data_IF_795627564676
#
_entry.id   IF_795627564676
#
_cell.length_a   1.000
_cell.length_b   1.000
_cell.length_c   1.000
_cell.angle_alpha   90.00
_cell.angle_beta   90.00
_cell.angle_gamma   90.00
#
_symmetry.space_group_name_H-M   'P 1'
#
loop_
_entity.id
_entity.type
_entity.pdbx_description
1 polymer ?
#
# COMPACT_ATOMS: atom_id res chain seq x y z
N UNK A 1 -17.25 27.14 -24.55
CA UNK A 1 -16.80 27.70 -23.66
C UNK A 1 -16.94 27.71 -22.43
N UNK A 2 -15.70 27.30 -21.50
CA UNK A 2 -16.31 27.65 -20.33
C UNK A 2 -16.71 28.56 -19.35
N UNK A 3 -17.46 28.29 -18.82
CA UNK A 3 -18.15 29.18 -17.96
C UNK A 3 -17.29 29.84 -16.55
N UNK A 4 -17.00 30.92 -15.95
CA UNK A 4 -16.47 31.37 -14.97
C UNK A 4 -17.05 30.69 -13.71
N UNK A 5 -18.19 29.68 -13.71
CA UNK A 5 -18.67 29.62 -12.84
C UNK A 5 -18.09 28.33 -12.59
N UNK A 6 -17.73 27.48 -13.40
CA UNK A 6 -17.53 25.77 -13.61
C UNK A 6 -16.11 26.12 -13.14
N UNK A 7 -15.38 27.09 -13.90
CA UNK A 7 -13.53 27.47 -13.62
C UNK A 7 -13.80 27.65 -11.96
N UNK A 8 -14.58 28.22 -11.70
CA UNK A 8 -14.85 28.89 -10.01
C UNK A 8 -14.71 27.80 -9.44
N UNK A 9 -16.20 26.67 -9.31
CA UNK A 9 -16.63 25.31 -8.88
C UNK A 9 -15.40 24.35 -9.02
N UNK A 10 -14.35 23.94 -10.46
CA UNK A 10 -13.48 23.19 -10.16
C UNK A 10 -12.18 23.50 -9.18
N UNK A 11 -11.53 24.90 -9.19
CA UNK A 11 -10.48 25.82 -8.75
C UNK A 11 -10.88 25.33 -7.07
N UNK A 12 -12.13 25.69 -6.83
CA UNK A 12 -12.52 25.45 -5.19
C UNK A 12 -12.74 23.67 -5.18
N UNK A 13 -12.70 22.99 -5.90
CA UNK A 13 -12.71 21.13 -5.69
C UNK A 13 -11.26 20.87 -5.68
N UNK A 14 -10.42 21.68 -6.64
CA UNK A 14 -9.19 21.04 -6.41
C UNK A 14 -7.99 21.76 -5.07
N UNK A 15 -8.90 22.82 -4.66
CA UNK A 15 -8.10 23.20 -3.48
C UNK A 15 -8.72 22.65 -2.58
N UNK A 16 -9.90 21.85 -1.83
CA UNK A 16 -10.04 20.93 -1.39
C UNK A 16 -9.42 19.63 -1.22
N UNK A 17 -9.40 19.24 -2.69
CA UNK A 17 -8.32 17.94 -2.67
C UNK A 17 -6.86 17.99 -2.05
N UNK A 18 -6.30 19.14 -1.99
CA UNK A 18 -5.03 19.50 -1.61
C UNK A 18 -5.28 19.54 -0.48
N UNK A 19 -6.16 20.16 0.05
CA UNK A 19 -6.29 20.16 1.59
C UNK A 19 -5.92 18.59 2.72
N UNK A 20 -7.22 18.02 1.97
CA UNK A 20 -7.55 16.50 2.30
C UNK A 20 -6.29 15.58 1.90
N UNK A 21 -5.20 15.81 1.16
CA UNK A 21 -3.98 14.95 0.90
C UNK A 21 -3.19 15.72 1.55
N UNK A 22 -2.78 16.75 1.56
CA UNK A 22 -2.12 17.28 2.89
C UNK A 22 -2.13 16.68 4.44
N UNK A 23 -3.52 16.65 4.88
CA UNK A 23 -4.20 15.79 6.14
C UNK A 23 -3.78 14.68 6.00
N UNK A 24 -4.34 14.02 4.90
CA UNK A 24 -3.72 12.34 4.93
C UNK A 24 -2.52 11.74 4.89
N UNK A 25 -1.49 13.02 4.27
CA UNK A 25 -0.01 12.69 3.99
C UNK A 25 0.38 13.06 5.45
N UNK A 26 -0.33 13.85 6.62
CA UNK A 26 0.27 14.09 7.91
C UNK A 26 -0.44 12.60 8.81
N UNK A 27 -1.44 12.15 8.70
CA UNK A 27 -2.18 11.25 9.36
C UNK A 27 -1.15 9.82 8.95
N UNK A 28 -1.05 9.77 7.50
CA UNK A 28 -0.22 8.62 7.64
C UNK A 28 1.11 8.93 7.45
N UNK A 29 1.76 9.82 7.76
CA UNK A 29 3.08 9.83 8.68
C UNK A 29 2.73 9.36 9.95
N UNK A 30 2.27 10.05 10.63
CA UNK A 30 1.95 9.59 12.34
C UNK A 30 1.30 8.38 12.56
N UNK A 31 0.55 7.71 11.48
CA UNK A 31 0.34 6.28 11.48
C UNK A 31 1.69 5.17 11.12
N UNK A 32 2.75 6.15 10.19
CA UNK A 32 3.73 5.04 10.17
C UNK A 32 4.52 5.42 10.66
N UNK A 33 5.02 6.62 11.70
CA UNK A 33 5.72 6.31 13.01
C UNK A 33 5.00 5.79 14.30
N UNK A 34 4.12 5.43 14.19
CA UNK A 34 3.07 3.86 14.74
C UNK A 34 3.77 2.54 14.68
N UNK A 35 3.40 2.03 12.84
CA UNK A 35 3.84 1.12 12.96
C UNK A 35 5.46 0.63 12.74
N UNK A 36 5.90 1.84 12.74
CA UNK A 36 7.71 1.60 12.75
C UNK A 36 8.03 1.02 13.99
N UNK A 37 7.40 1.72 15.10
CA UNK A 37 7.31 1.12 16.50
C UNK A 37 6.99 -0.09 17.14
N UNK A 38 5.95 -0.52 16.72
CA UNK A 38 5.36 -1.61 16.82
C UNK A 38 6.18 -2.94 15.76
N UNK A 39 7.17 -2.27 14.75
CA UNK A 39 7.66 -3.15 14.17
C UNK A 39 9.27 -3.62 14.32
N UNK A 40 10.01 -2.44 15.27
CA UNK A 40 10.86 -2.98 15.65
C UNK A 40 11.16 -3.70 16.38
N UNK A 41 10.38 -4.26 17.94
CA UNK A 41 10.53 -5.41 18.32
C UNK A 41 10.04 -6.73 17.44
N UNK A 42 9.53 -6.31 16.43
CA UNK A 42 8.83 -8.12 15.19
C UNK A 42 10.09 -8.26 14.61
N UNK A 43 10.93 -7.38 14.22
CA UNK A 43 12.11 -7.59 13.41
C UNK A 43 12.90 -8.67 13.62
N UNK A 44 13.37 -9.47 15.25
CA UNK A 44 13.83 -10.89 14.93
C UNK A 44 13.04 -11.88 14.67
N UNK A 45 11.91 -11.95 14.80
CA UNK A 45 11.09 -12.91 13.90
C UNK A 45 11.52 -13.20 12.58
N UNK A 46 11.45 -12.28 11.97
CA UNK A 46 11.88 -11.78 11.21
C UNK A 46 13.41 -12.16 10.26
N UNK A 47 14.23 -12.69 10.83
CA UNK A 47 15.74 -13.12 10.84
C UNK A 47 16.25 -13.93 10.81
N UNK A 48 15.56 -15.00 11.41
CA UNK A 48 15.73 -16.45 10.94
C UNK A 48 15.95 -16.91 10.12
N UNK A 49 15.29 -17.35 8.81
CA UNK A 49 15.48 -17.66 7.33
C UNK A 49 15.21 -16.90 6.26
N UNK A 50 16.16 -16.36 5.46
CA UNK A 50 15.67 -16.07 4.17
C UNK A 50 15.99 -16.73 2.70
N UNK A 51 14.29 -17.28 2.73
CA UNK A 51 14.43 -17.68 1.05
C UNK A 51 13.33 -16.44 0.47
N UNK A 52 13.85 -15.42 -0.07
CA UNK A 52 12.86 -14.51 -0.84
C UNK A 52 11.76 -15.26 -1.71
N UNK A 53 10.83 -14.28 -1.66
CA UNK A 53 8.03 -14.38 -2.91
C UNK A 53 6.94 -12.92 -2.43
N UNK A 54 6.02 -12.43 -3.12
CA UNK A 54 4.88 -11.99 -3.92
C UNK A 54 4.26 -11.01 -4.51
N UNK A 55 3.48 -11.49 -5.34
CA UNK A 55 2.46 -10.31 -5.97
C UNK A 55 2.89 -9.91 -7.58
N UNK A 56 3.85 -9.48 -7.33
CA UNK A 56 4.60 -9.17 -8.70
C UNK A 56 5.34 -10.70 -8.95
N UNK A 57 5.66 -10.92 -7.61
CA UNK A 57 6.40 -13.03 -7.79
C UNK A 57 5.28 -13.63 -8.28
N UNK A 58 3.65 -13.45 -7.41
CA UNK A 58 2.93 -14.50 -8.27
C UNK A 58 2.22 -14.73 -9.55
N UNK A 59 2.28 -13.11 -10.02
CA UNK A 59 1.86 -13.00 -11.30
C UNK A 59 3.16 -13.41 -12.21
N UNK A 60 4.43 -13.27 -11.65
CA UNK A 60 5.43 -13.77 -12.46
C UNK A 60 6.23 -15.13 -12.73
N UNK A 61 5.53 -15.52 -11.19
CA UNK A 61 5.60 -17.12 -11.61
C UNK A 61 4.72 -18.10 -12.34
N UNK A 62 2.93 -17.51 -12.01
CA UNK A 62 1.92 -18.27 -12.98
C UNK A 62 2.15 -18.17 -14.39
N UNK A 63 2.62 -16.62 -14.29
CA UNK A 63 2.88 -16.69 -15.76
C UNK A 63 4.15 -16.90 -16.25
N UNK A 64 4.72 -17.74 -15.87
CA UNK A 64 6.31 -18.74 -16.30
C UNK A 64 6.27 -19.57 -16.41
N UNK A 65 5.03 -20.64 -14.95
CA UNK A 65 5.54 -22.02 -15.16
C UNK A 65 3.84 -22.56 -14.75
N UNK A 66 3.16 -22.56 -15.82
CA UNK A 66 1.76 -23.55 -15.46
C UNK A 66 1.39 -24.14 -14.80
N UNK A 67 2.35 -25.10 -13.90
CA UNK A 67 2.41 -26.07 -13.12
C UNK A 67 2.26 -25.59 -11.78
N UNK A 68 2.16 -24.40 -11.78
CA UNK A 68 2.59 -23.71 -10.03
C UNK A 68 0.71 -23.42 -10.18
N UNK A 69 0.28 -22.92 -11.44
CA UNK A 69 -0.93 -22.68 -11.68
C UNK A 69 -2.48 -23.73 -11.27
N UNK A 70 -1.85 -25.34 -11.58
CA UNK A 70 -2.88 -26.21 -10.79
C UNK A 70 -2.48 -26.32 -9.42
N UNK A 71 -1.17 -26.57 -9.38
CA UNK A 71 -0.77 -27.24 -7.69
C UNK A 71 -1.10 -26.60 -6.55
N UNK A 72 -1.13 -24.66 -7.24
CA UNK A 72 -0.65 -24.06 -5.78
C UNK A 72 -2.14 -23.47 -5.61
N UNK A 73 -2.42 -23.53 -3.97
CA UNK A 73 -3.78 -22.65 -3.33
C UNK A 73 -3.37 -21.19 -3.04
N UNK A 74 -3.97 -20.65 -2.74
CA UNK A 74 -3.57 -19.14 -2.68
C UNK A 74 -4.70 -18.89 -1.32
N UNK A 75 -3.84 -18.79 -0.20
CA UNK A 75 -4.80 -18.09 0.96
C UNK A 75 -4.48 -16.05 1.06
N UNK A 76 -4.91 -15.58 1.20
CA UNK A 76 -5.45 -13.86 0.74
C UNK A 76 -5.69 -13.05 1.64
N UNK A 77 -4.65 -12.38 2.62
CA UNK A 77 -5.06 -11.65 3.44
C UNK A 77 -4.87 -10.36 2.56
N UNK A 78 -6.33 -9.71 3.71
CA UNK A 78 -6.97 -8.15 2.89
C UNK A 78 -7.79 -8.16 1.71
N UNK A 79 -8.96 -7.65 1.67
CA UNK A 79 -9.64 -7.57 0.40
C UNK A 79 -9.31 -7.04 -0.46
N UNK A 80 -8.41 -6.21 0.03
CA UNK A 80 -7.31 -5.84 -1.78
C UNK A 80 -6.49 -6.91 -2.47
N UNK A 81 -5.94 -7.90 -1.51
CA UNK A 81 -5.07 -8.72 -2.28
C UNK A 81 -6.33 -9.58 -3.47
N UNK A 82 -7.23 -9.88 -2.31
CA UNK A 82 -8.40 -10.57 -3.57
C UNK A 82 -8.89 -9.78 -4.72
N UNK A 83 -9.20 -8.66 -4.19
CA UNK A 83 -9.49 -7.63 -5.49
C UNK A 83 -9.15 -7.93 -6.67
N UNK A 84 -7.36 -7.79 -6.14
CA UNK A 84 -6.63 -7.67 -7.45
C UNK A 84 -5.78 -8.98 -8.29
N UNK A 85 -6.45 -10.08 -7.86
CA UNK A 85 -5.94 -11.75 -7.90
C UNK A 85 -7.83 -11.98 -8.98
N UNK A 86 -9.00 -11.61 -8.07
CA UNK A 86 -9.80 -12.19 -8.31
C UNK A 86 -10.16 -12.27 -9.85
N UNK A 87 -9.65 -11.59 -10.79
CA UNK A 87 -10.25 -11.81 -12.50
C UNK A 87 -9.10 -12.82 -12.92
N UNK A 88 -7.98 -13.01 -12.19
CA UNK A 88 -7.25 -14.30 -12.75
C UNK A 88 -6.73 -15.21 -12.42
N UNK A 89 -6.86 -15.61 -10.97
CA UNK A 89 -6.46 -16.43 -10.07
C UNK A 89 -7.64 -17.19 -9.36
N UNK A 90 -9.05 -16.98 -9.48
CA UNK A 90 -9.88 -16.71 -9.14
C UNK A 90 -9.86 -18.77 -7.99
N UNK A 91 -10.07 -19.71 -9.10
CA UNK A 91 -10.42 -20.54 -9.13
C UNK A 91 -8.80 -21.48 -8.16
N UNK A 92 -7.90 -20.59 -8.09
CA UNK A 92 -6.51 -21.17 -6.67
C UNK A 92 -7.06 -20.58 -5.58
N UNK A 93 -7.95 -19.89 -5.23
CA UNK A 93 -8.29 -19.39 -3.91
C UNK A 93 -8.59 -19.95 -3.18
N UNK A 94 -8.23 -19.93 -1.51
CA UNK A 94 -8.49 -21.29 -1.04
C UNK A 94 -9.10 -20.51 0.32
N UNK A 95 -8.45 -19.98 0.90
CA UNK A 95 -8.67 -18.84 1.88
C UNK A 95 -9.05 -17.57 1.52
N UNK A 96 -9.60 -16.30 2.44
CA UNK A 96 -9.39 -15.14 2.45
C UNK A 96 -10.00 -13.99 4.10
N UNK A 97 -8.76 -13.46 4.37
CA UNK A 97 -9.49 -13.07 5.44
C UNK A 97 -9.46 -11.30 5.09
N UNK A 98 -10.61 -10.93 5.39
CA UNK A 98 -11.40 -9.56 5.45
C UNK A 98 -10.65 -8.87 6.79
N UNK A 99 -10.84 -7.40 6.43
CA UNK A 99 -10.69 -6.26 7.77
C UNK A 99 -8.94 -6.16 8.31
N UNK A 100 -8.43 -6.78 7.85
CA UNK A 100 -6.97 -6.66 7.84
C UNK A 100 -6.45 -5.51 7.94
N UNK A 101 -5.92 -4.52 8.37
CA UNK A 101 -4.87 -3.19 8.51
C UNK A 101 -6.18 -2.06 8.73
N UNK A 102 -7.28 -2.00 9.64
CA UNK A 102 -8.14 -1.08 10.44
C UNK A 102 -7.23 -0.74 11.31
N UNK A 103 -6.87 -1.67 12.38
CA UNK A 103 -5.85 -1.57 13.69
C UNK A 103 -4.59 -2.18 13.65
N UNK A 104 -3.78 -1.68 14.20
CA UNK A 104 -2.43 -2.50 13.93
C UNK A 104 -2.90 -3.87 14.52
N UNK A 105 -1.88 -5.08 13.61
CA UNK A 105 -1.79 -6.45 13.66
C UNK A 105 -1.81 -7.01 15.02
N UNK A 106 -2.30 -7.55 15.69
CA UNK A 106 -1.84 -8.48 16.92
C UNK A 106 -1.19 -10.13 16.53
N UNK A 107 -0.81 -10.42 17.50
CA UNK A 107 -0.08 -12.11 17.27
C UNK A 107 -1.13 -13.23 17.60
N UNK A 108 -2.22 -12.50 17.85
CA UNK A 108 -3.53 -13.17 17.80
C UNK A 108 -4.49 -12.98 16.50
N UNK A 109 -4.09 -11.92 15.69
CA UNK A 109 -4.94 -11.66 14.20
C UNK A 109 -3.92 -13.16 13.32
N UNK A 110 -2.66 -13.23 13.83
CA UNK A 110 -1.86 -14.39 13.12
C UNK A 110 -1.87 -15.60 13.46
N UNK A 111 -2.34 -15.53 14.82
CA UNK A 111 -2.26 -17.34 15.26
C UNK A 111 -3.88 -17.95 14.72
N UNK A 112 -4.67 -17.28 13.97
CA UNK A 112 -5.95 -17.21 13.90
C UNK A 112 -5.87 -17.74 12.28
N UNK A 113 -5.03 -16.90 11.79
CA UNK A 113 -4.53 -16.93 10.18
C UNK A 113 -3.94 -18.20 10.16
N UNK A 114 -3.26 -18.79 11.17
CA UNK A 114 -1.94 -19.60 11.27
C UNK A 114 -2.86 -21.39 11.21
N UNK A 115 -3.63 -20.76 12.00
CA UNK A 115 -4.64 -22.19 12.64
C UNK A 115 -5.62 -22.54 11.41
N UNK A 116 -5.95 -21.65 10.53
CA UNK A 116 -6.77 -21.79 9.88
C UNK A 116 -6.01 -22.08 8.57
N UNK A 117 -4.50 -21.86 8.37
CA UNK A 117 -3.57 -23.02 7.05
C UNK A 117 -3.81 -24.04 7.40
N UNK A 118 -2.81 -24.46 9.11
CA UNK A 118 -3.07 -25.72 9.75
C UNK A 118 -4.15 -26.61 9.39
N UNK A 119 -4.92 -26.22 9.58
CA UNK A 119 -6.45 -27.03 9.06
C UNK A 119 -6.61 -27.44 7.52
N UNK A 120 -5.81 -27.07 6.79
CA UNK A 120 -6.02 -27.10 5.34
C UNK A 120 -4.90 -28.30 4.60
N UNK A 121 -5.44 -28.88 4.01
CA UNK A 121 -4.39 -30.36 3.53
C UNK A 121 -3.22 -29.84 2.92
N UNK A 122 -2.66 -28.82 2.48
CA UNK A 122 -1.51 -27.88 2.27
C UNK A 122 -0.13 -28.04 3.06
N UNK A 123 0.84 -28.60 2.88
CA UNK A 123 2.15 -28.69 3.93
C UNK A 123 2.80 -28.22 3.08
N UNK A 124 3.02 -27.57 1.82
CA UNK A 124 4.35 -26.78 1.44
C UNK A 124 2.96 -25.37 1.42
N UNK A 125 4.02 -23.99 2.57
CA UNK A 125 3.66 -23.16 2.19
C UNK A 125 4.89 -21.72 2.23
N UNK A 126 4.54 -20.66 1.07
CA UNK A 126 5.07 -19.93 0.88
C UNK A 126 4.93 -18.82 1.49
N UNK A 127 5.04 -18.13 2.88
CA UNK A 127 4.71 -16.73 3.14
C UNK A 127 5.07 -15.64 2.73
N UNK A 128 4.69 -14.66 2.42
CA UNK A 128 4.96 -13.92 1.32
C UNK A 128 4.32 -11.99 2.34
N UNK A 129 5.65 -11.54 1.75
CA UNK A 129 5.15 -9.90 2.24
C UNK A 129 5.79 -9.01 1.43
N UNK A 130 5.36 -7.65 1.92
CA UNK A 130 6.12 -6.32 1.16
C UNK A 130 6.81 -5.67 2.28
N UNK A 131 8.10 -5.77 2.53
CA UNK A 131 9.22 -5.10 3.19
C UNK A 131 9.88 -3.78 3.11
N UNK A 132 9.63 -3.36 4.02
CA UNK A 132 10.53 -1.73 4.41
C UNK A 132 11.66 -1.55 4.53
N UNK A 133 12.21 -1.06 3.17
CA UNK A 133 13.55 -1.06 3.17
C UNK A 133 14.11 0.26 3.75
N UNK A 134 13.06 1.21 3.06
CA UNK A 134 13.12 2.49 3.52
C UNK A 134 12.00 3.23 3.40
N UNK A 135 11.69 4.79 4.10
CA UNK A 135 10.14 5.57 4.29
C UNK A 135 10.00 5.71 2.62
N UNK A 136 10.62 5.51 1.94
CA UNK A 136 10.54 5.56 0.08
C UNK A 136 10.42 4.38 -0.57
N UNK A 137 11.18 3.32 0.06
CA UNK A 137 11.34 1.90 -0.35
C UNK A 137 11.32 0.83 -0.14
N UNK A 138 10.14 -0.06 -0.45
CA UNK A 138 9.72 -1.69 -0.26
C UNK A 138 10.23 -2.33 -1.07
N UNK A 139 10.37 -3.88 -0.31
CA UNK A 139 10.39 -4.40 -1.64
C UNK A 139 9.49 -6.24 -1.35
N UNK A 140 9.11 -6.80 -2.49
CA UNK A 140 8.23 -7.91 -2.28
C UNK A 140 9.65 -9.09 -1.97
N UNK A 141 9.47 -9.39 -0.84
CA UNK A 141 10.41 -10.68 -1.00
C UNK A 141 9.64 -11.61 -0.49
N UNK A 142 9.29 -12.93 -1.50
CA UNK A 142 8.09 -14.54 -0.47
C UNK A 142 9.37 -14.47 0.94
N UNK A 143 8.47 -15.96 1.61
CA UNK A 143 9.88 -16.51 2.82
C UNK A 143 8.83 -17.88 2.44
N UNK A 144 9.59 -18.64 2.24
CA UNK A 144 9.71 -20.13 2.01
C UNK A 144 9.64 -20.95 3.78
N UNK A 145 8.69 -21.06 3.72
CA UNK A 145 8.70 -22.11 5.15
C UNK A 145 8.86 -23.40 4.58
N UNK A 146 10.01 -24.46 5.60
CA UNK A 146 10.47 -25.31 5.13
C UNK A 146 9.58 -26.31 6.28
N UNK A 147 9.73 -27.51 5.31
CA UNK A 147 8.37 -28.69 5.70
C UNK A 147 8.76 -29.41 7.42
N UNK A 148 7.94 -29.79 7.82
CA UNK A 148 8.66 -30.59 9.01
C UNK A 148 9.27 -31.93 8.35
N UNK A 149 9.01 -32.54 7.06
CA UNK A 149 9.78 -33.62 6.85
C UNK A 149 11.75 -32.99 6.31
N UNK A 150 11.62 -31.34 5.76
CA UNK A 150 12.60 -30.89 5.45
C UNK A 150 13.33 -30.81 6.65
N UNK A 151 12.95 -29.95 7.84
CA UNK A 151 13.47 -29.43 9.28
C UNK A 151 14.21 -30.92 9.83
N UNK A 152 13.18 -32.25 9.79
CA UNK A 152 13.55 -33.31 10.54
C UNK A 152 14.64 -33.97 9.93
N UNK A 153 14.61 -33.85 8.56
CA UNK A 153 15.93 -34.18 7.67
C UNK A 153 17.10 -33.20 7.83
N UNK A 154 17.45 -32.23 8.63
CA UNK A 154 18.25 -31.28 8.33
C UNK A 154 19.83 -32.09 9.07
N UNK A 155 20.85 -31.97 8.67
CA UNK A 155 21.87 -32.32 9.69
C UNK A 155 23.07 -31.97 10.36
N UNK A 156 21.85 -30.80 10.90
CA UNK A 156 22.30 -29.93 12.07
C UNK A 156 21.42 -30.14 13.31
N UNK A 157 20.27 -31.01 12.96
CA UNK A 157 19.51 -31.35 14.34
C UNK A 157 20.01 -32.33 15.23
N UNK A 158 20.38 -33.24 14.42
CA UNK A 158 21.31 -34.25 15.95
C UNK A 158 22.39 -33.24 16.68
N UNK A 159 22.30 -32.14 16.61
CA UNK A 159 23.03 -31.53 17.34
C UNK A 159 22.24 -31.02 19.23
N UNK A 160 21.20 -30.99 18.91
CA UNK A 160 19.89 -30.72 19.91
C UNK A 160 19.57 -32.24 20.45
N UNK A 161 19.29 -31.80 21.94
CA UNK A 161 19.65 -33.31 22.50
C UNK A 161 18.15 -33.65 23.42
N UNK A 162 17.38 -32.89 22.90
CA UNK A 162 15.76 -32.72 23.38
C UNK A 162 14.94 -32.25 22.29
N UNK A 163 15.03 -32.91 21.10
CA UNK A 163 14.29 -32.47 19.89
C UNK A 163 13.39 -33.93 19.10
N UNK A 164 11.88 -33.75 20.14
CA UNK A 164 11.18 -34.86 19.99
C UNK A 164 9.71 -34.57 18.53
N UNK A 165 9.27 -35.53 18.01
CA UNK A 165 8.43 -34.91 16.67
C UNK A 165 7.26 -34.06 17.60
N UNK A 166 7.11 -34.47 18.31
CA UNK A 166 6.10 -33.03 19.37
C UNK A 166 6.24 -31.45 19.17
N UNK A 167 7.48 -31.83 19.80
CA UNK A 167 8.51 -30.50 19.66
C UNK A 167 9.10 -29.80 18.62
N UNK A 168 9.05 -30.62 17.47
CA UNK A 168 8.73 -29.65 16.03
C UNK A 168 7.88 -29.66 15.59
N UNK A 169 6.69 -29.89 15.81
CA UNK A 169 5.61 -29.97 15.09
C UNK A 169 5.14 -28.23 15.78
N UNK A 170 5.16 -28.64 17.47
CA UNK A 170 4.90 -26.80 18.24
C UNK A 170 6.06 -26.05 17.50
N UNK A 171 7.09 -26.51 17.40
CA UNK A 171 7.70 -24.70 16.61
C UNK A 171 7.93 -24.93 15.29
N UNK A 172 7.29 -25.63 14.32
CA UNK A 172 6.71 -25.13 13.65
C UNK A 172 5.51 -24.38 13.20
N UNK A 173 4.55 -25.00 14.12
CA UNK A 173 3.27 -24.16 13.94
C UNK A 173 3.47 -22.78 14.47
N UNK A 174 4.51 -22.50 15.62
CA UNK A 174 4.89 -21.58 16.26
C UNK A 174 5.65 -20.38 15.12
N UNK A 175 6.65 -21.20 14.44
CA UNK A 175 7.70 -20.26 13.53
C UNK A 175 6.44 -19.93 12.26
N UNK A 176 5.10 -20.37 11.77
CA UNK A 176 4.38 -20.40 11.31
C UNK A 176 3.35 -18.98 11.62
N UNK A 177 3.31 -19.07 12.63
CA UNK A 177 2.54 -17.80 13.26
C UNK A 177 3.28 -16.59 13.39
N UNK A 178 4.49 -16.79 13.78
CA UNK A 178 5.87 -15.59 13.70
C UNK A 178 5.90 -15.08 12.46
N UNK A 179 6.66 -16.03 11.74
CA UNK A 179 6.43 -15.42 10.17
C UNK A 179 5.18 -14.82 9.87
N UNK A 180 3.67 -14.70 9.72
CA UNK A 180 2.64 -14.32 9.58
C UNK A 180 2.65 -12.96 10.17
N UNK A 181 2.91 -12.90 11.25
CA UNK A 181 2.51 -11.91 12.50
C UNK A 181 4.31 -11.21 12.08
N UNK A 182 5.15 -11.58 12.04
CA UNK A 182 6.52 -10.38 11.21
C UNK A 182 5.71 -9.83 9.91
N UNK A 183 5.03 -10.40 8.82
CA UNK A 183 4.98 -10.18 7.57
C UNK A 183 3.40 -9.22 7.74
N UNK A 184 2.86 -9.17 8.59
CA UNK A 184 2.29 -8.85 8.85
C UNK A 184 2.24 -6.68 9.36
N UNK A 185 3.35 -6.83 10.54
CA UNK A 185 3.70 -5.90 10.80
C UNK A 185 4.64 -5.23 9.41
N UNK A 186 5.30 -5.35 8.96
CA UNK A 186 6.25 -5.07 7.55
C UNK A 186 5.27 -4.60 6.49
N UNK A 187 4.25 -5.33 6.13
CA UNK A 187 3.38 -4.84 5.16
C UNK A 187 2.65 -3.82 5.84
N UNK A 188 1.52 -3.79 6.73
CA UNK A 188 1.65 -2.92 7.81
C UNK A 188 2.29 -1.07 7.67
N UNK A 189 3.76 -1.55 8.22
CA UNK A 189 4.66 0.37 7.76
C UNK A 189 4.45 0.19 6.52
N UNK A 190 4.89 -0.32 5.36
CA UNK A 190 5.03 -0.45 4.39
C UNK A 190 3.60 0.21 3.71
N UNK A 191 2.79 0.22 3.83
CA UNK A 191 1.33 0.63 3.60
C UNK A 191 1.15 1.85 3.84
N UNK A 192 1.54 2.35 4.93
CA UNK A 192 1.47 3.77 5.59
C UNK A 192 2.76 4.45 4.54
N UNK A 193 3.86 3.68 4.59
CA UNK A 193 4.92 4.77 3.79
C UNK A 193 4.54 4.93 2.46
N UNK A 194 3.99 4.25 1.74
CA UNK A 194 3.26 4.29 0.44
C UNK A 194 2.59 5.29 0.18
N UNK A 195 1.33 5.24 0.82
CA UNK A 195 0.63 6.04 1.39
C UNK A 195 0.91 7.45 1.44
N UNK A 196 1.61 8.05 2.51
CA UNK A 196 2.22 9.09 3.05
C UNK A 196 3.24 9.86 1.46
N UNK A 197 4.06 9.09 0.66
CA UNK A 197 4.20 9.41 -0.24
C UNK A 197 3.59 9.66 -1.72
N UNK A 198 2.26 8.44 -1.63
CA UNK A 198 1.12 9.06 -2.75
C UNK A 198 0.40 10.04 -2.72
N UNK A 199 0.21 10.72 -0.98
CA UNK A 199 -0.22 11.53 -0.35
C UNK A 199 0.09 12.81 -1.11
N UNK A 200 1.68 12.72 -0.83
CA UNK A 200 2.57 13.76 -1.06
C UNK A 200 2.57 14.24 -2.67
N UNK A 201 2.73 13.42 -3.44
CA UNK A 201 2.71 13.35 -4.87
C UNK A 201 1.33 13.85 -5.58
N UNK A 202 0.15 13.77 -4.83
CA UNK A 202 -1.00 14.14 -4.88
C UNK A 202 -1.08 15.59 -4.56
N UNK A 203 -0.55 15.61 -2.91
CA UNK A 203 -0.18 16.89 -3.09
C UNK A 203 -0.05 18.10 -4.49
N UNK A 204 1.09 17.92 -4.35
CA UNK A 204 2.31 18.75 -5.33
C UNK A 204 1.47 18.74 -6.77
N UNK A 205 0.80 17.28 -6.98
CA UNK A 205 -0.03 17.49 -8.08
C UNK A 205 -1.43 18.47 -8.63
N UNK A 206 -2.00 18.66 -7.33
CA UNK A 206 -2.93 19.70 -7.14
C UNK A 206 -2.65 20.71 -7.06
N UNK A 207 -1.40 21.24 -6.04
CA UNK A 207 -0.40 22.32 -6.10
C UNK A 207 0.52 22.53 -5.25
N UNK A 208 1.24 23.64 -5.00
CA UNK A 208 1.95 23.42 -3.91
C UNK A 208 1.36 24.38 -2.85
N UNK A 209 1.27 24.09 -1.07
CA UNK A 209 1.01 24.88 -0.14
C UNK A 209 1.98 25.95 -0.22
N UNK A 210 1.62 27.71 -0.82
CA UNK A 210 2.49 27.99 -1.01
C UNK A 210 2.74 29.07 0.40
N UNK A 211 3.52 28.62 1.35
CA UNK A 211 4.28 28.93 2.40
C UNK A 211 5.09 30.22 1.58
N UNK A 212 5.00 31.38 1.77
CA UNK A 212 5.60 32.76 0.69
C UNK A 212 6.97 33.27 1.58
N UNK A 213 7.79 32.23 1.14
CA UNK A 213 9.16 32.83 1.56
C UNK A 213 10.03 32.18 0.03
N UNK A 214 10.41 33.35 -0.22
CA UNK A 214 11.77 33.17 -1.61
C UNK A 214 11.10 33.09 -2.78
N UNK A 215 10.90 34.21 -3.52
CA UNK A 215 10.10 33.50 -5.03
C UNK A 215 10.72 33.31 -6.25
N UNK A 216 12.10 33.09 -5.79
CA UNK A 216 13.20 33.41 -6.92
C UNK A 216 13.16 31.70 -7.96
N UNK A 217 12.86 30.80 -7.81
CA UNK A 217 13.20 29.91 -8.36
C UNK A 217 11.75 28.35 -8.43
N UNK A 218 10.41 28.85 -8.67
CA UNK A 218 9.63 28.17 -8.97
C UNK A 218 9.65 28.31 -10.66
N UNK A 219 10.29 26.64 -10.71
CA UNK A 219 10.62 26.68 -12.36
C UNK A 219 9.16 25.71 -13.41
N UNK A 220 8.81 26.87 -13.86
CA UNK A 220 7.94 26.67 -15.20
C UNK A 220 6.62 25.41 -15.24
N UNK A 221 6.24 24.92 -14.18
CA UNK A 221 5.29 23.88 -14.67
C UNK A 221 3.91 24.10 -13.56
N UNK A 222 3.49 25.32 -13.36
CA UNK A 222 2.72 25.89 -12.10
C UNK A 222 1.82 25.30 -12.37
N UNK A 223 0.84 24.87 -11.29
CA UNK A 223 0.27 23.62 -10.67
C UNK A 223 -1.37 23.77 -11.20
N UNK A 224 -1.87 22.64 -10.99
CA UNK A 224 -3.52 22.36 -11.31
C UNK A 224 -4.62 23.39 -11.02
N UNK A 225 -3.71 24.15 -9.55
CA UNK A 225 -4.08 25.54 -9.10
C UNK A 225 -3.62 26.57 -10.07
N UNK A 226 -2.43 26.67 -10.55
CA UNK A 226 -2.31 27.98 -11.10
C UNK A 226 -3.10 27.91 -12.60
N UNK A 227 -2.83 26.97 -13.08
CA UNK A 227 -3.01 26.82 -14.11
C UNK A 227 -4.94 26.97 -14.46
N UNK A 228 -5.62 26.67 -13.33
CA UNK A 228 -7.10 26.95 -13.32
C UNK A 228 -7.52 29.02 -12.40
N UNK A 229 -6.58 29.03 -11.90
CA UNK A 229 -6.38 30.56 -11.48
C UNK A 229 -6.47 31.56 -12.25
N UNK A 230 -5.24 31.13 -13.69
CA UNK A 230 -4.83 31.85 -14.34
C UNK A 230 -5.96 31.91 -15.66
N UNK A 231 -6.81 30.41 -15.73
CA UNK A 231 -8.17 30.49 -16.92
C UNK A 231 -9.03 31.26 -16.01
N UNK A 232 -9.23 31.65 -15.05
CA UNK A 232 -10.24 31.97 -14.31
C UNK A 232 -10.11 33.06 -14.17
N UNK A 233 -9.01 34.42 -14.05
CA UNK A 233 -8.69 35.77 -14.59
C UNK A 233 -8.58 36.15 -15.86
N UNK A 234 -8.42 35.17 -16.54
CA UNK A 234 -8.60 35.30 -17.84
C UNK A 234 -10.38 35.26 -18.53
N UNK A 235 -10.40 34.61 -17.96
CA UNK A 235 -12.04 34.37 -18.30
C UNK A 235 -12.91 35.73 -17.15
N UNK A 236 -12.31 36.10 -16.31
CA UNK A 236 -13.26 37.18 -15.45
C UNK A 236 -12.73 38.33 -15.92
N UNK A 237 -11.59 38.37 -17.08
CA UNK A 237 -11.24 39.70 -17.58
C UNK A 237 -11.90 39.63 -19.05
N UNK A 238 -12.30 39.09 -19.55
CA UNK A 238 -13.27 38.75 -20.76
C UNK A 238 -14.70 39.19 -20.68
N UNK A 239 -15.18 38.56 -19.52
CA UNK A 239 -16.61 38.68 -18.93
C UNK A 239 -16.97 40.03 -18.72
N UNK A 240 -16.01 40.92 -17.84
CA UNK A 240 -15.86 42.54 -17.49
C UNK A 240 -16.33 43.28 -19.02
N UNK A 241 -15.12 42.52 -19.95
CA UNK A 241 -14.58 43.59 -21.31
C UNK A 241 -16.09 43.19 -21.93
N UNK A 242 -16.78 42.29 -22.27
CA UNK A 242 -18.03 41.89 -22.84
C UNK A 242 -18.92 42.74 -21.77
N UNK A 243 -18.99 43.04 -21.09
CA UNK A 243 -20.63 43.46 -20.01
C UNK A 243 -19.86 45.29 -20.27
N UNK A 244 -18.95 45.67 -19.79
CA UNK A 244 -18.82 46.77 -20.31
C UNK A 244 -18.89 47.61 -21.81
N UNK A 245 -18.94 46.29 -23.11
CA UNK A 245 -19.14 46.82 -24.36
C UNK A 245 -20.55 46.89 -24.54
N UNK A 246 -21.60 45.83 -23.97
CA UNK A 246 -22.79 45.62 -24.11
C UNK A 246 -22.97 47.49 -23.48
N UNK A 247 -22.76 47.88 -22.17
CA UNK A 247 -23.25 49.03 -21.50
C UNK A 247 -22.90 50.07 -22.58
N UNK A 248 -21.39 50.34 -23.35
CA UNK A 248 -21.58 51.79 -23.79
C UNK A 248 -22.16 51.03 -25.13
N UNK A 249 -22.74 49.96 -26.16
CA UNK A 249 -23.15 50.22 -26.96
C UNK A 249 -24.56 50.16 -27.00
N UNK A 250 -24.80 49.65 -25.79
CA UNK A 250 -26.45 50.38 -25.47
C UNK A 250 -26.89 51.91 -25.44
N UNK A 251 -25.77 52.61 -24.48
CA UNK A 251 -25.79 53.74 -24.38
C UNK A 251 -25.81 54.46 -25.86
N UNK A 252 -24.74 54.28 -27.00
CA UNK A 252 -24.64 54.66 -28.21
C UNK A 252 -25.48 54.18 -28.68
N UNK A 253 -27.09 53.58 -28.27
CA UNK A 253 -28.00 53.12 -29.70
C UNK A 253 -29.39 53.76 -29.17
N UNK A 254 -29.14 55.52 -28.39
CA UNK A 254 -30.39 55.87 -27.64
C UNK A 254 -29.81 57.50 -28.07
#
# INVERSE_FOLDING_TARGET
>A
MATLKDIAVRLRSVKNIQKITASMKMVSASKFARAERDLRPARPYGKGDYVGLLTATIRHLVQGNPEYEKNTKLVLVGDKSRAMLLRQYRNMFLLTFNDVGKKSPTFEDAALIAESILNSEYKYLCICGIFLRSVVSYITTPQNLNSLQEVASSPKLSLYDSVDDEVLQSYNEYLLTSLIFFAMKESTASEQSARMTAMDSATKNAGEIGFSFQPLFHNLLGDMIDKLTLSFNRTRQAAITRELTEIISGAAAV
#
